data_IF_772197675114
#
_entry.id   IF_772197675114
#
_cell.length_a   1.000
_cell.length_b   1.000
_cell.length_c   1.000
_cell.angle_alpha   90.00
_cell.angle_beta   90.00
_cell.angle_gamma   90.00
#
_symmetry.space_group_name_H-M   'P 1'
#
loop_
_entity.id
_entity.type
_entity.pdbx_description
1 polymer ?
#
# COMPACT_ATOMS: atom_id res chain seq x y z
N UNK A 1 -23.13 -51.75 -9.64
CA UNK A 1 -23.67 -49.94 -10.02
C UNK A 1 -22.82 -49.64 -8.55
N UNK A 2 -21.56 -49.02 -8.44
CA UNK A 2 -20.61 -48.79 -7.54
C UNK A 2 -19.42 -48.16 -8.40
N UNK A 3 -19.54 -47.43 -9.40
CA UNK A 3 -18.81 -46.52 -9.78
C UNK A 3 -19.27 -45.01 -10.31
N UNK A 4 -19.65 -44.46 -9.24
CA UNK A 4 -19.82 -42.94 -9.76
C UNK A 4 -19.86 -42.21 -8.72
N UNK A 5 -18.58 -42.00 -7.55
CA UNK A 5 -19.18 -41.65 -6.38
C UNK A 5 -17.73 -41.34 -5.77
N UNK A 6 -16.92 -40.62 -7.05
CA UNK A 6 -15.11 -40.41 -6.56
C UNK A 6 -14.94 -39.24 -7.87
N UNK A 7 -16.06 -38.34 -7.76
CA UNK A 7 -15.17 -36.77 -8.25
C UNK A 7 -15.80 -36.17 -7.25
N UNK A 8 -15.35 -36.09 -6.29
CA UNK A 8 -15.70 -35.04 -4.92
C UNK A 8 -14.48 -34.07 -5.10
N UNK A 9 -14.65 -32.81 -5.71
CA UNK A 9 -14.03 -31.71 -5.32
C UNK A 9 -12.23 -31.90 -4.99
N UNK A 10 -11.54 -31.93 -6.01
CA UNK A 10 -10.38 -31.32 -5.58
C UNK A 10 -10.33 -29.80 -5.91
N UNK A 11 -11.67 -28.94 -5.62
CA UNK A 11 -10.99 -27.55 -4.97
C UNK A 11 -9.69 -27.07 -4.40
N UNK A 12 -8.82 -27.48 -4.55
CA UNK A 12 -7.55 -27.05 -3.73
C UNK A 12 -8.12 -25.32 -3.58
N UNK A 13 -8.76 -24.89 -2.55
CA UNK A 13 -8.78 -23.21 -2.37
C UNK A 13 -7.38 -23.31 -2.12
N UNK A 14 -6.96 -22.86 -2.91
CA UNK A 14 -4.95 -22.07 -2.19
C UNK A 14 -6.40 -20.76 -2.02
N UNK A 15 -6.59 -20.64 -1.08
CA UNK A 15 -6.84 -19.62 -0.42
C UNK A 15 -5.40 -18.97 -0.25
N UNK A 16 -4.83 -17.88 -1.15
CA UNK A 16 -3.55 -17.72 -0.95
C UNK A 16 -3.82 -16.39 0.03
N UNK A 17 -3.49 -17.12 1.74
CA UNK A 17 -3.33 -16.58 3.00
C UNK A 17 -3.48 -14.90 2.61
N UNK A 18 -4.92 -13.83 2.79
CA UNK A 18 -4.81 -12.32 2.55
C UNK A 18 -3.12 -12.11 3.23
N UNK A 19 -2.31 -11.95 2.99
CA UNK A 19 -1.41 -10.85 3.39
C UNK A 19 -0.92 -10.08 2.37
N UNK A 20 -0.08 -9.20 2.95
CA UNK A 20 0.36 -7.57 2.37
C UNK A 20 1.75 -8.79 1.31
N UNK A 21 1.30 -8.02 0.07
CA UNK A 21 2.47 -8.35 -0.80
C UNK A 21 3.26 -7.28 -0.99
N UNK A 22 4.79 -7.26 -1.13
CA UNK A 22 5.49 -5.94 -1.42
C UNK A 22 5.78 -6.59 -3.17
N UNK A 23 5.90 -5.00 -3.30
CA UNK A 23 5.89 -4.78 -5.01
C UNK A 23 7.17 -3.91 -4.78
N UNK A 24 8.36 -4.35 -6.24
CA UNK A 24 8.99 -3.40 -6.64
C UNK A 24 8.75 -2.47 -8.00
N UNK A 25 9.19 -1.40 -7.55
CA UNK A 25 8.81 -0.62 -8.86
C UNK A 25 10.29 -0.30 -9.70
N UNK A 26 10.15 -0.50 -10.81
CA UNK A 26 11.15 -1.16 -11.68
C UNK A 26 11.24 -0.08 -12.92
N UNK A 27 12.85 0.58 -13.01
CA UNK A 27 12.94 1.17 -14.29
C UNK A 27 14.31 0.68 -14.86
N UNK A 28 14.92 -0.22 -14.66
CA UNK A 28 16.27 -0.45 -15.32
C UNK A 28 15.75 -1.73 -16.28
N UNK A 29 16.64 -1.88 -17.25
CA UNK A 29 16.31 -2.91 -18.61
C UNK A 29 16.61 -3.99 -18.11
N UNK A 30 17.07 -4.78 -17.07
CA UNK A 30 17.27 -6.06 -16.55
C UNK A 30 17.44 -6.20 -15.06
N UNK A 31 16.10 -6.63 -14.87
CA UNK A 31 16.08 -7.15 -12.93
C UNK A 31 16.83 -7.99 -12.49
N UNK A 32 17.67 -8.27 -12.04
CA UNK A 32 18.14 -9.43 -11.05
C UNK A 32 17.27 -10.43 -10.57
N UNK A 33 17.49 -12.24 -11.20
CA UNK A 33 16.68 -13.12 -10.08
C UNK A 33 15.23 -12.47 -9.28
N UNK A 34 14.36 -12.75 -9.41
CA UNK A 34 13.57 -12.47 -8.16
C UNK A 34 13.93 -13.29 -6.69
N UNK A 35 14.18 -14.17 -6.93
CA UNK A 35 15.05 -15.21 -5.28
C UNK A 35 15.96 -14.53 -5.22
N UNK A 36 16.63 -13.00 -5.70
CA UNK A 36 17.29 -12.61 -4.93
C UNK A 36 17.23 -11.66 -4.33
N UNK A 37 15.85 -10.86 -4.97
CA UNK A 37 15.34 -9.82 -4.16
C UNK A 37 14.27 -10.10 -2.98
N UNK A 38 13.70 -11.37 -3.26
CA UNK A 38 13.08 -11.77 -1.98
C UNK A 38 11.65 -11.69 -2.74
N UNK A 39 11.59 -11.43 -4.11
CA UNK A 39 9.88 -10.61 -4.28
C UNK A 39 9.93 -11.25 -5.94
N UNK A 40 8.73 -11.08 -6.03
CA UNK A 40 7.78 -11.95 -7.31
C UNK A 40 7.23 -10.99 -8.10
N UNK A 41 6.83 -9.53 -7.61
CA UNK A 41 6.21 -8.84 -8.58
C UNK A 41 6.96 -7.33 -8.77
N UNK A 42 7.29 -7.64 -10.24
CA UNK A 42 7.21 -6.16 -10.43
C UNK A 42 6.27 -5.04 -11.06
N UNK A 43 6.58 -4.16 -10.61
CA UNK A 43 5.68 -2.94 -11.33
C UNK A 43 6.65 -2.09 -12.07
N UNK A 44 6.05 -1.97 -13.62
CA UNK A 44 7.04 -0.88 -14.15
C UNK A 44 6.11 0.24 -15.39
N UNK A 45 6.68 1.25 -15.48
CA UNK A 45 5.69 1.91 -16.24
C UNK A 45 4.97 1.54 -17.32
N UNK A 46 4.05 1.56 -18.25
CA UNK A 46 3.79 1.25 -19.19
C UNK A 46 3.67 1.01 -20.50
N UNK A 47 4.96 2.03 -20.57
CA UNK A 47 6.03 2.29 -22.04
C UNK A 47 6.82 1.06 -21.81
N UNK A 48 7.25 0.89 -20.33
CA UNK A 48 8.12 -0.32 -20.22
C UNK A 48 7.82 -1.31 -20.56
N UNK A 49 6.21 -1.80 -20.27
CA UNK A 49 5.59 -3.08 -20.35
C UNK A 49 5.92 -3.73 -21.47
N UNK A 50 6.51 -3.62 -22.14
CA UNK A 50 7.06 -4.23 -23.97
C UNK A 50 7.09 -5.77 -23.17
N UNK A 51 6.57 -6.51 -24.35
CA UNK A 51 6.77 -8.06 -24.37
C UNK A 51 7.93 -8.81 -24.46
N UNK A 52 8.93 -7.47 -24.72
CA UNK A 52 10.46 -8.53 -24.61
C UNK A 52 11.14 -8.54 -22.85
N UNK A 53 10.10 -6.74 -22.66
CA UNK A 53 10.73 -6.85 -21.24
C UNK A 53 10.01 -7.87 -20.73
N UNK A 54 9.07 -7.97 -20.45
CA UNK A 54 8.04 -9.21 -19.59
C UNK A 54 8.30 -10.27 -19.87
N UNK A 55 8.94 -10.90 -21.00
CA UNK A 55 9.04 -11.98 -21.04
C UNK A 55 10.99 -12.11 -20.97
N UNK A 56 11.19 -11.29 -20.61
CA UNK A 56 12.71 -11.19 -19.81
C UNK A 56 12.42 -11.41 -18.22
N UNK A 57 11.34 -10.29 -17.71
CA UNK A 57 11.29 -10.74 -16.32
C UNK A 57 10.74 -11.95 -15.99
N UNK A 58 9.70 -12.47 -16.74
CA UNK A 58 9.36 -13.45 -16.63
C UNK A 58 10.42 -14.87 -16.49
N UNK A 59 11.16 -15.02 -16.89
CA UNK A 59 12.80 -16.00 -17.43
C UNK A 59 13.28 -15.52 -15.80
N UNK A 60 13.33 -14.19 -15.57
CA UNK A 60 14.01 -13.97 -13.83
C UNK A 60 13.09 -14.21 -12.65
N UNK A 61 12.14 -14.63 -12.95
CA UNK A 61 10.50 -15.54 -11.86
C UNK A 61 9.51 -14.32 -11.81
N UNK A 62 9.77 -13.32 -12.31
CA UNK A 62 8.81 -11.98 -11.67
C UNK A 62 7.74 -12.18 -12.06
N UNK A 63 6.24 -11.82 -11.76
CA UNK A 63 5.09 -11.25 -12.43
C UNK A 63 4.95 -9.89 -12.60
N UNK A 64 4.90 -9.58 -13.91
CA UNK A 64 4.75 -8.37 -14.21
C UNK A 64 3.65 -7.32 -14.39
N UNK A 65 3.46 -5.98 -13.23
CA UNK A 65 2.26 -5.19 -13.51
C UNK A 65 2.75 -3.93 -14.09
N UNK A 66 2.16 -3.27 -15.00
CA UNK A 66 1.71 -2.47 -15.80
C UNK A 66 1.31 -1.02 -14.91
N UNK A 67 2.28 0.24 -14.60
CA UNK A 67 1.07 1.09 -13.72
C UNK A 67 1.30 2.15 -15.08
N UNK A 68 -0.18 2.57 -14.29
CA UNK A 68 -1.05 3.00 -15.83
C UNK A 68 -2.22 3.98 -15.38
N UNK A 69 -2.32 5.06 -15.84
CA UNK A 69 -2.94 6.22 -15.17
C UNK A 69 -4.99 6.01 -15.79
N UNK A 70 -5.66 6.11 -15.14
CA UNK A 70 -7.10 6.12 -15.90
C UNK A 70 -7.52 5.95 -17.19
N UNK A 71 -6.67 6.61 -17.81
CA UNK A 71 -7.39 7.39 -19.34
C UNK A 71 -6.63 6.21 -20.11
N UNK A 72 -5.77 5.86 -19.75
CA UNK A 72 -4.48 4.66 -20.35
C UNK A 72 -4.77 3.30 -20.17
N UNK A 73 -5.61 2.80 -18.84
CA UNK A 73 -6.38 1.30 -18.35
C UNK A 73 -7.13 0.91 -19.51
N UNK A 74 -7.60 1.33 -20.46
CA UNK A 74 -8.36 0.44 -21.22
C UNK A 74 -8.12 -0.15 -21.76
N UNK A 75 -6.99 1.36 -22.42
CA UNK A 75 -6.33 0.20 -24.08
C UNK A 75 -5.45 -0.53 -23.50
N UNK A 76 -4.83 -0.20 -22.30
CA UNK A 76 -3.57 -1.15 -21.52
C UNK A 76 -4.03 -2.62 -21.53
N UNK A 77 -5.32 -2.44 -20.69
CA UNK A 77 -6.72 -3.89 -20.24
C UNK A 77 -6.30 -4.75 -21.72
N UNK A 78 -6.65 -4.42 -22.92
CA UNK A 78 -7.12 -5.15 -23.86
C UNK A 78 -5.60 -5.64 -25.14
N UNK A 79 -4.32 -5.07 -23.88
CA UNK A 79 -3.38 -5.30 -25.14
C UNK A 79 -2.42 -6.12 -23.42
N UNK A 80 -2.66 -6.39 -22.26
CA UNK A 80 -2.43 -7.07 -21.02
C UNK A 80 -2.04 -8.56 -21.37
N UNK A 81 -2.56 -9.21 -22.08
CA UNK A 81 -2.78 -10.62 -21.95
C UNK A 81 -1.62 -10.36 -22.83
N UNK A 82 -1.69 -10.34 -24.13
CA UNK A 82 -0.78 -10.57 -25.12
C UNK A 82 0.71 -9.78 -24.89
N UNK A 83 0.40 -8.97 -23.77
CA UNK A 83 1.63 -8.68 -23.36
C UNK A 83 2.56 -9.86 -22.40
N UNK A 84 1.67 -10.31 -21.71
CA UNK A 84 1.86 -11.53 -21.06
C UNK A 84 1.66 -10.51 -19.28
N UNK A 85 1.58 -9.64 -19.09
CA UNK A 85 1.07 -9.13 -17.85
C UNK A 85 0.09 -9.66 -16.90
N UNK A 86 0.61 -9.84 -15.54
CA UNK A 86 0.01 -9.86 -14.89
C UNK A 86 -1.06 -9.32 -13.82
N UNK A 87 -1.09 -8.16 -14.22
CA UNK A 87 -1.97 -7.21 -14.20
C UNK A 87 -1.82 -5.60 -14.40
N UNK A 88 -2.70 -4.58 -13.97
CA UNK A 88 -2.65 -3.59 -13.91
C UNK A 88 -2.53 -2.49 -13.27
N UNK A 89 -1.57 -1.61 -12.40
CA UNK A 89 -1.64 -0.63 -11.25
C UNK A 89 -2.00 0.40 -11.80
N UNK A 90 -3.54 1.12 -11.79
CA UNK A 90 -4.34 2.06 -11.65
C UNK A 90 -3.82 3.23 -10.76
N UNK A 91 -2.94 4.36 -11.15
CA UNK A 91 -2.46 5.62 -10.54
C UNK A 91 -3.56 6.25 -11.05
N UNK A 92 -4.42 6.38 -9.35
CA UNK A 92 -5.66 7.56 -9.61
C UNK A 92 -5.64 8.56 -8.83
N UNK A 93 -5.60 9.73 -9.40
CA UNK A 93 -5.27 11.34 -8.75
C UNK A 93 -6.43 11.13 -7.45
N UNK A 94 -6.13 12.29 -6.62
CA UNK A 94 -7.14 12.01 -5.82
C UNK A 94 -8.38 13.17 -6.33
N UNK A 95 -8.26 13.67 -7.33
CA UNK A 95 -9.61 14.52 -7.41
C UNK A 95 -10.31 13.92 -8.93
N UNK A 96 -9.93 12.61 -8.97
CA UNK A 96 -10.25 11.27 -9.80
C UNK A 96 -10.79 10.12 -9.17
N UNK A 97 -10.61 10.20 -8.10
CA UNK A 97 -10.80 8.82 -7.24
C UNK A 97 -12.27 8.72 -7.09
N UNK A 98 -13.37 9.48 -7.07
CA UNK A 98 -14.78 9.06 -7.04
C UNK A 98 -15.06 8.10 -8.64
N UNK A 99 -14.95 8.93 -9.94
CA UNK A 99 -14.71 8.74 -11.06
C UNK A 99 -13.77 7.27 -11.37
N UNK A 100 -12.83 7.06 -10.77
CA UNK A 100 -11.73 5.92 -10.75
C UNK A 100 -12.38 5.13 -9.99
N UNK A 101 -13.34 4.86 -9.39
CA UNK A 101 -14.12 3.39 -8.35
C UNK A 101 -14.93 3.00 -9.64
N UNK A 102 -15.89 3.61 -10.33
CA UNK A 102 -16.99 3.49 -11.30
C UNK A 102 -16.22 2.73 -12.31
N UNK A 103 -15.37 3.53 -13.17
CA UNK A 103 -14.49 2.89 -14.33
C UNK A 103 -13.33 1.99 -13.97
N UNK A 104 -13.18 1.46 -12.72
CA UNK A 104 -12.66 0.35 -12.17
C UNK A 104 -13.64 -1.02 -12.44
N UNK A 105 -14.59 -0.79 -11.76
CA UNK A 105 -15.44 -1.83 -11.98
C UNK A 105 -16.01 -2.01 -13.47
N UNK A 106 -15.87 -1.09 -14.12
CA UNK A 106 -16.42 -1.43 -15.46
C UNK A 106 -15.34 -1.89 -16.68
N UNK A 107 -14.17 -1.70 -16.08
CA UNK A 107 -13.08 -2.65 -16.04
C UNK A 107 -12.64 -3.87 -15.68
N UNK A 108 -12.81 -3.94 -14.54
CA UNK A 108 -12.68 -5.39 -14.01
C UNK A 108 -13.99 -6.03 -14.91
N UNK A 109 -15.14 -5.45 -14.83
CA UNK A 109 -16.16 -6.46 -15.58
C UNK A 109 -15.85 -7.03 -16.96
N UNK A 110 -15.39 -5.57 -17.66
CA UNK A 110 -15.27 -6.31 -19.15
C UNK A 110 -13.30 -6.66 -19.54
N UNK A 111 -12.90 -7.10 -18.57
CA UNK A 111 -11.17 -7.72 -18.91
C UNK A 111 -11.34 -8.98 -17.20
N UNK A 112 -12.07 -9.77 -17.67
CA UNK A 112 -12.12 -10.43 -16.17
C UNK A 112 -11.06 -11.45 -15.80
N UNK A 113 -10.10 -11.54 -16.86
CA UNK A 113 -8.69 -11.97 -16.51
C UNK A 113 -7.43 -11.54 -16.35
N UNK A 114 -7.51 -9.81 -16.09
CA UNK A 114 -6.96 -9.20 -15.95
C UNK A 114 -6.68 -8.37 -14.67
N UNK A 115 -5.91 -8.98 -13.81
CA UNK A 115 -5.71 -8.04 -12.14
C UNK A 115 -5.61 -6.21 -12.50
N UNK A 116 -6.59 -6.32 -11.50
CA UNK A 116 -6.68 -4.39 -11.54
C UNK A 116 -6.41 -4.09 -9.96
N UNK A 117 -5.24 -3.33 -9.96
CA UNK A 117 -4.87 -2.80 -8.38
C UNK A 117 -4.98 -0.86 -8.17
N UNK A 118 -5.89 -0.81 -7.48
CA UNK A 118 -5.64 0.75 -7.22
C UNK A 118 -4.63 1.18 -6.40
N UNK A 119 -3.77 1.90 -7.32
CA UNK A 119 -2.85 2.59 -6.53
C UNK A 119 -3.38 3.96 -5.58
N UNK A 120 -2.68 3.90 -3.86
CA UNK A 120 -2.91 5.22 -3.12
C UNK A 120 -1.87 5.80 -3.29
N UNK A 121 -1.29 7.12 -2.87
CA UNK A 121 -0.17 7.96 -2.67
C UNK A 121 -0.30 7.89 -1.33
N UNK A 122 0.89 7.02 -0.84
CA UNK A 122 0.96 6.99 1.03
C UNK A 122 2.47 8.30 1.27
N UNK A 123 2.92 8.25 2.49
CA UNK A 123 3.69 9.22 3.17
C UNK A 123 5.17 8.06 3.27
N UNK A 124 6.11 8.59 3.10
CA UNK A 124 7.58 8.25 4.03
C UNK A 124 7.58 7.64 5.11
N UNK A 125 7.15 6.07 5.41
CA UNK A 125 7.67 5.77 6.83
C UNK A 125 8.57 6.64 7.46
N UNK A 126 8.48 6.97 8.55
CA UNK A 126 9.98 7.70 9.53
C UNK A 126 9.50 7.96 10.73
N UNK A 127 10.55 7.76 12.19
CA UNK A 127 10.38 8.14 13.13
C UNK A 127 10.58 9.67 13.24
N UNK A 128 9.45 10.70 13.63
CA UNK A 128 9.63 11.56 13.71
C UNK A 128 9.63 12.05 15.16
N UNK A 129 10.51 13.04 15.56
CA UNK A 129 10.52 13.89 16.88
C UNK A 129 10.60 15.14 16.99
N UNK A 130 10.77 15.79 17.96
CA UNK A 130 10.64 17.35 18.37
C UNK A 130 11.16 17.97 16.76
N UNK A 131 10.39 18.75 16.59
CA UNK A 131 10.25 19.81 15.74
C UNK A 131 11.12 20.90 16.37
N UNK A 132 12.18 21.20 16.18
CA UNK A 132 13.79 21.80 16.97
C UNK A 132 13.57 22.99 15.80
N UNK A 133 12.92 24.24 15.59
CA UNK A 133 13.12 25.74 15.10
C UNK A 133 13.72 26.28 15.77
N UNK A 134 14.98 26.90 15.07
CA UNK A 134 15.68 28.67 16.10
C UNK A 134 15.41 29.70 14.51
N UNK A 135 14.13 30.53 15.82
CA UNK A 135 13.84 31.65 15.24
C UNK A 135 14.30 32.60 16.50
N UNK A 136 14.86 34.02 15.38
CA UNK A 136 15.64 35.12 15.96
C UNK A 136 16.79 34.81 17.30
N UNK A 137 17.55 33.65 17.37
CA UNK A 137 17.79 32.70 18.46
C UNK A 137 17.40 32.17 19.96
N UNK A 138 15.80 32.30 19.42
CA UNK A 138 15.21 31.31 20.80
C UNK A 138 14.32 29.63 19.49
N UNK A 139 15.00 29.06 20.86
CA UNK A 139 14.76 27.36 20.25
C UNK A 139 13.40 27.27 20.41
N UNK A 140 12.58 27.03 19.67
CA UNK A 140 10.99 26.61 19.48
C UNK A 140 10.93 24.92 19.53
N UNK A 141 10.40 24.40 20.21
CA UNK A 141 10.27 23.11 20.24
C UNK A 141 8.60 22.56 20.22
N UNK A 142 8.61 21.86 19.63
CA UNK A 142 7.28 21.53 19.48
C UNK A 142 6.67 19.86 18.76
N UNK A 143 5.82 19.20 19.23
CA UNK A 143 5.77 18.21 18.61
C UNK A 143 4.29 18.20 18.41
N UNK A 144 3.53 17.02 17.52
CA UNK A 144 2.35 16.83 18.07
C UNK A 144 1.84 15.83 19.04
N UNK A 145 2.57 14.77 19.40
CA UNK A 145 1.96 13.95 20.56
C UNK A 145 3.33 14.15 21.82
N UNK A 146 4.40 14.96 22.28
CA UNK A 146 5.01 14.49 23.30
C UNK A 146 5.95 14.11 23.21
N UNK A 147 6.12 13.16 22.73
CA UNK A 147 7.03 11.56 22.53
C UNK A 147 7.05 11.61 20.83
N UNK A 148 8.37 10.56 20.38
CA UNK A 148 8.52 10.25 19.01
C UNK A 148 7.49 9.61 19.03
N UNK A 149 7.20 9.48 17.36
CA UNK A 149 6.11 9.06 16.96
C UNK A 149 6.65 8.64 15.50
N UNK A 150 5.73 7.29 14.80
CA UNK A 150 6.37 6.46 14.08
C UNK A 150 5.28 7.63 12.42
N UNK A 151 5.69 8.17 11.60
CA UNK A 151 4.58 9.20 10.74
C UNK A 151 4.11 7.69 10.07
N UNK A 152 2.90 7.00 10.09
CA UNK A 152 2.67 6.16 9.34
C UNK A 152 0.97 6.01 8.69
N UNK A 153 1.40 5.38 7.30
CA UNK A 153 0.27 5.15 6.61
C UNK A 153 -1.42 4.20 7.23
N UNK A 154 -0.83 4.16 8.80
CA UNK A 154 -2.53 3.09 9.28
C UNK A 154 -3.91 4.40 8.69
N UNK A 155 -3.44 5.08 8.82
CA UNK A 155 -5.10 6.19 8.74
C UNK A 155 -5.47 6.07 6.76
N UNK A 156 -4.71 5.97 6.07
CA UNK A 156 -4.91 5.84 4.69
C UNK A 156 -5.13 4.17 4.52
N UNK A 157 -4.44 3.71 5.09
CA UNK A 157 -4.70 2.50 4.58
C UNK A 157 -6.18 2.02 5.32
N UNK A 158 -6.95 2.24 6.75
CA UNK A 158 -8.37 1.79 6.71
C UNK A 158 -8.92 2.73 6.52
N UNK A 159 -8.46 3.68 5.56
CA UNK A 159 -9.58 4.37 4.92
C UNK A 159 -9.79 3.76 3.56
N UNK A 160 -8.99 3.06 2.94
CA UNK A 160 -8.65 2.27 2.09
C UNK A 160 -9.51 1.01 1.52
N UNK A 161 -9.52 0.29 2.91
CA UNK A 161 -9.72 -1.07 3.12
C UNK A 161 -11.41 -0.30 3.60
N UNK A 162 -12.15 0.15 3.94
CA UNK A 162 -13.35 0.92 3.93
C UNK A 162 -13.84 1.25 2.94
N UNK A 163 -13.60 1.55 2.07
CA UNK A 163 -13.81 2.23 0.85
C UNK A 163 -13.73 0.93 -0.36
N UNK A 164 -12.97 0.01 0.15
CA UNK A 164 -12.63 -0.88 -1.31
C UNK A 164 -13.02 -2.56 -0.11
N UNK A 165 -14.13 -2.81 0.53
CA UNK A 165 -14.35 -3.82 1.06
C UNK A 165 -13.94 -5.31 0.44
N UNK A 166 -12.83 -5.98 0.66
CA UNK A 166 -12.51 -7.20 -0.11
C UNK A 166 -11.61 -6.71 -1.00
N UNK A 167 -10.75 -5.79 -1.12
CA UNK A 167 -9.63 -5.34 -1.64
C UNK A 167 -8.16 -5.34 -0.64
N UNK A 168 -6.98 -5.71 -0.73
CA UNK A 168 -6.09 -5.42 0.16
C UNK A 168 -6.02 -4.22 -0.35
N UNK A 169 -5.68 -3.34 0.68
CA UNK A 169 -5.07 -1.69 -0.06
C UNK A 169 -3.74 -1.78 -0.56
N UNK A 170 -3.53 -0.81 -1.83
CA UNK A 170 -1.93 -0.94 -2.18
C UNK A 170 -1.66 0.12 -2.11
N UNK A 171 -0.49 0.54 -1.54
CA UNK A 171 0.31 2.02 -1.75
C UNK A 171 1.38 2.21 -2.09
N UNK A 172 2.17 3.15 -2.65
CA UNK A 172 3.23 3.63 -3.44
C UNK A 172 3.21 4.90 -2.32
N UNK A 173 4.93 5.16 -2.14
CA UNK A 173 5.26 7.13 -1.74
C UNK A 173 6.35 6.72 -2.54
N UNK A 174 6.90 8.25 -2.20
CA UNK A 174 8.52 8.72 -2.77
C UNK A 174 9.23 8.98 -1.86
N UNK A 175 10.57 8.63 -2.11
CA UNK A 175 11.52 9.30 -0.85
C UNK A 175 12.07 11.15 -1.36
N UNK A 176 12.01 11.62 0.01
CA UNK A 176 12.54 12.80 -0.45
C UNK A 176 11.19 13.99 -0.54
N UNK A 177 10.24 13.90 0.13
CA UNK A 177 9.69 14.91 0.18
C UNK A 177 9.54 16.21 1.06
N UNK A 178 10.71 16.21 1.06
CA UNK A 178 10.73 17.14 2.29
C UNK A 178 12.58 18.07 2.49
N UNK A 179 12.84 19.74 1.46
CA UNK A 179 13.71 19.51 1.16
C UNK A 179 15.15 19.29 0.51
N UNK A 180 15.20 19.39 -0.45
CA UNK A 180 16.60 18.60 -1.11
C UNK A 180 18.21 19.27 -0.52
N UNK A 181 18.68 20.54 0.61
CA UNK A 181 19.38 20.18 1.19
C UNK A 181 19.62 19.53 2.68
N UNK A 182 18.57 18.76 2.97
CA UNK A 182 18.62 18.00 4.06
C UNK A 182 18.22 16.41 3.47
N UNK A 183 18.63 15.92 1.92
CA UNK A 183 18.14 14.88 1.41
C UNK A 183 19.42 13.70 2.56
N UNK A 184 19.13 12.85 3.16
CA UNK A 184 19.85 12.00 4.14
C UNK A 184 19.97 10.28 2.96
N UNK A 185 21.00 10.12 2.71
CA UNK A 185 20.96 8.64 2.01
C UNK A 185 20.23 8.03 2.28
N UNK A 186 18.97 7.21 1.61
CA UNK A 186 18.41 6.05 1.80
C UNK A 186 19.00 4.88 2.78
N UNK A 187 18.71 4.70 4.06
CA UNK A 187 19.51 3.35 4.42
C UNK A 187 18.30 2.19 4.46
N UNK A 188 18.88 0.52 4.50
CA UNK A 188 18.79 -0.57 4.50
C UNK A 188 16.91 -0.50 5.41
N UNK A 189 17.12 0.47 6.76
CA UNK A 189 16.46 0.36 7.89
C UNK A 189 15.27 0.87 7.28
N UNK A 190 15.03 2.41 6.52
CA UNK A 190 14.11 3.41 5.90
C UNK A 190 13.53 2.53 4.86
N UNK A 191 13.80 1.31 4.22
CA UNK A 191 13.26 0.30 3.45
C UNK A 191 12.30 -1.09 3.94
N UNK A 192 13.27 -1.03 5.14
CA UNK A 192 12.84 -2.62 5.81
C UNK A 192 11.78 -1.59 7.13
N UNK A 193 11.67 -0.31 7.37
CA UNK A 193 10.09 0.18 7.88
C UNK A 193 9.03 0.24 7.10
N UNK A 194 9.75 1.05 6.30
CA UNK A 194 8.27 0.76 5.18
C UNK A 194 7.46 -0.85 4.61
N UNK A 195 8.53 -2.08 4.77
CA UNK A 195 7.98 -3.32 4.54
C UNK A 195 7.27 -3.56 5.85
N UNK A 196 7.94 -3.38 6.84
CA UNK A 196 7.91 -3.39 8.34
C UNK A 196 6.02 -3.03 8.30
N UNK A 197 5.63 -2.06 8.21
CA UNK A 197 4.86 -1.29 8.03
C UNK A 197 3.31 -1.41 7.52
N UNK A 198 3.56 -2.20 6.59
CA UNK A 198 2.64 -2.52 5.61
C UNK A 198 2.11 -3.83 5.47
N UNK A 199 3.43 -4.82 6.27
CA UNK A 199 2.93 -5.73 6.51
C UNK A 199 1.85 -5.53 8.00
N UNK A 200 2.34 -4.57 8.61
CA UNK A 200 1.71 -4.58 10.20
C UNK A 200 0.43 -4.16 9.91
N UNK A 201 -0.19 -2.97 8.86
CA UNK A 201 -1.15 -3.16 8.25
C UNK A 201 -1.89 -3.97 7.08
N UNK A 202 -1.76 -4.85 6.99
CA UNK A 202 -2.56 -5.71 6.01
C UNK A 202 -2.62 -4.79 4.59
N UNK A 203 -1.29 -4.11 4.38
CA UNK A 203 -1.78 -3.61 2.90
C UNK A 203 -0.76 -4.08 2.00
N UNK A 204 -0.44 -3.96 0.31
CA UNK A 204 0.22 -4.06 -0.41
C UNK A 204 1.11 -3.17 -0.91
N UNK A 205 2.25 -3.07 -0.69
CA UNK A 205 3.31 -1.96 -0.77
C UNK A 205 4.01 -2.14 -2.42
N UNK A 206 4.00 -0.66 -2.95
CA UNK A 206 4.70 -0.97 -4.17
C UNK A 206 6.12 0.25 -3.33
N UNK A 207 7.35 -0.60 -3.29
CA UNK A 207 8.59 -0.19 -2.73
C UNK A 207 9.23 0.59 -4.12
N UNK A 208 9.37 1.96 -3.83
CA UNK A 208 10.42 2.68 -4.44
C UNK A 208 11.74 2.02 -4.33
N UNK A 209 12.74 1.89 -5.75
CA UNK A 209 13.79 1.72 -5.16
C UNK A 209 14.75 2.68 -5.91
N UNK A 210 15.50 3.20 -5.34
CA UNK A 210 16.74 4.32 -5.99
C UNK A 210 17.31 3.62 -7.24
N UNK A 211 17.66 4.62 -8.18
CA UNK A 211 17.62 3.92 -9.86
C UNK A 211 19.39 3.48 -9.51
N UNK A 212 20.27 4.89 -8.38
CA UNK A 212 21.83 3.54 -8.67
C UNK A 212 21.32 2.20 -7.39
N UNK A 213 20.83 2.30 -6.38
CA UNK A 213 20.66 0.76 -6.23
C UNK A 213 19.98 -0.26 -7.02
N UNK A 214 18.91 0.12 -7.79
CA UNK A 214 18.53 -1.12 -8.88
C UNK A 214 19.69 -1.11 -9.69
N UNK A 215 20.54 -0.15 -10.33
CA UNK A 215 21.75 -0.69 -11.29
C UNK A 215 22.81 -1.38 -10.30
N UNK A 216 22.92 -1.21 -9.44
CA UNK A 216 24.01 -1.66 -8.51
C UNK A 216 23.63 -3.76 -8.44
N UNK A 217 22.31 -3.45 -7.61
CA UNK A 217 22.01 -4.85 -7.79
C UNK A 217 21.79 -6.06 -9.24
N UNK A 218 21.12 -4.93 -10.15
CA UNK A 218 21.48 -5.96 -11.57
C UNK A 218 23.17 -5.84 -12.03
N UNK A 219 23.82 -5.43 -11.80
CA UNK A 219 25.10 -5.38 -11.72
C UNK A 219 25.74 -6.39 -10.70
N UNK A 220 24.80 -7.23 -9.65
CA UNK A 220 25.23 -8.04 -8.72
C UNK A 220 26.46 -7.89 -7.71
N UNK A 221 26.48 -6.07 -7.21
CA UNK A 221 27.39 -5.62 -6.60
C UNK A 221 27.90 -6.18 -5.45
N UNK A 222 28.43 -6.47 -4.61
CA UNK A 222 28.85 -7.27 -3.53
C UNK A 222 28.15 -6.04 -2.20
N UNK A 223 28.43 -5.01 -2.60
CA UNK A 223 27.71 -3.71 -0.87
C UNK A 223 26.16 -3.49 -1.53
N UNK A 224 25.94 -3.69 -2.76
CA UNK A 224 24.53 -3.67 -2.87
C UNK A 224 23.76 -4.61 -2.26
N UNK A 225 24.11 -6.44 -2.75
CA UNK A 225 23.97 -7.12 -2.19
C UNK A 225 23.59 -7.57 -0.68
N UNK A 226 24.40 -6.88 0.22
CA UNK A 226 24.64 -6.82 1.43
C UNK A 226 23.61 -5.76 2.61
N UNK A 227 23.28 -4.45 1.91
CA UNK A 227 22.55 -3.68 1.93
C UNK A 227 20.88 -4.75 1.84
N UNK A 228 20.30 -5.47 0.67
CA UNK A 228 19.72 -5.90 0.41
C UNK A 228 19.16 -6.84 1.19
N UNK A 229 20.19 -7.68 1.50
CA UNK A 229 19.89 -8.68 2.29
C UNK A 229 19.00 -8.73 3.87
N UNK A 230 19.18 -7.57 4.10
CA UNK A 230 18.44 -6.83 5.61
C UNK A 230 17.41 -6.43 5.40
N UNK A 231 16.66 -5.81 4.29
CA UNK A 231 15.50 -5.02 3.51
C UNK A 231 14.96 -6.98 3.28
N UNK A 232 15.38 -7.21 3.06
CA UNK A 232 14.90 -9.22 2.69
C UNK A 232 14.63 -9.70 3.20
N UNK A 233 15.57 -9.75 4.55
CA UNK A 233 14.99 -10.30 6.10
C UNK A 233 13.34 -10.45 6.35
N UNK A 234 13.24 -8.90 6.23
CA UNK A 234 11.85 -8.31 6.46
C UNK A 234 10.65 -8.85 5.26
N UNK A 235 11.09 -8.43 3.92
CA UNK A 235 10.51 -9.02 3.14
C UNK A 235 10.17 -10.72 3.39
N UNK A 236 10.72 -11.39 3.68
CA UNK A 236 11.02 -12.96 3.85
C UNK A 236 9.59 -13.05 5.17
N UNK A 237 10.17 -12.41 6.61
CA UNK A 237 9.30 -12.17 8.26
C UNK A 237 7.43 -12.02 7.28
N UNK A 238 7.53 -10.90 6.88
CA UNK A 238 6.61 -10.47 6.02
C UNK A 238 5.34 -11.69 5.22
N UNK A 239 6.18 -12.20 4.47
CA UNK A 239 5.51 -13.31 3.89
C UNK A 239 5.15 -14.92 4.62
N UNK A 240 5.57 -15.07 5.40
CA UNK A 240 5.25 -16.03 6.44
C UNK A 240 4.23 -15.46 7.67
N UNK A 241 4.89 -14.29 8.18
CA UNK A 241 3.85 -13.66 9.15
C UNK A 241 2.23 -14.09 9.20
N UNK A 242 2.14 -14.49 7.23
CA UNK A 242 0.84 -15.06 6.72
C UNK A 242 -0.11 -15.65 7.23
N UNK A 243 0.47 -16.70 8.39
CA UNK A 243 0.01 -18.23 8.45
C UNK A 243 -0.55 -17.66 9.94
N UNK A 244 -0.44 -16.70 10.84
CA UNK A 244 -0.79 -16.74 11.98
C UNK A 244 -2.04 -15.33 12.01
N UNK A 245 -3.29 -16.02 11.91
CA UNK A 245 -4.09 -14.82 12.00
C UNK A 245 -4.12 -13.71 13.55
N UNK A 246 -4.08 -12.65 13.01
CA UNK A 246 -3.59 -11.98 14.52
C UNK A 246 -4.54 -10.73 14.81
N UNK A 247 -4.88 -10.94 16.17
CA UNK A 247 -6.14 -10.06 16.22
C UNK A 247 -5.43 -8.77 16.65
N UNK A 248 -6.13 -7.43 16.07
CA UNK A 248 -6.10 -6.30 16.74
C UNK A 248 -5.35 -6.45 18.37
N UNK A 249 -4.85 -5.60 18.92
CA UNK A 249 -4.37 -4.97 19.86
C UNK A 249 -5.51 -4.75 20.85
N UNK A 250 -6.07 -3.66 20.16
CA UNK A 250 -6.95 -2.61 20.68
C UNK A 250 -8.23 -2.99 19.38
N UNK A 251 -9.51 -2.75 19.79
CA UNK A 251 -10.89 -2.41 19.50
C UNK A 251 -11.76 -1.15 19.59
N UNK A 252 -11.19 -0.18 19.00
CA UNK A 252 -11.10 0.88 18.89
C UNK A 252 -12.34 1.28 16.86
N UNK A 253 -13.99 1.36 17.58
CA UNK A 253 -14.20 2.27 16.19
C UNK A 253 -13.99 3.74 16.28
N UNK A 254 -13.80 4.21 14.94
CA UNK A 254 -14.28 5.18 14.08
C UNK A 254 -15.18 5.47 13.20
N UNK A 255 -16.28 6.00 13.74
CA UNK A 255 -16.62 6.24 12.67
C UNK A 255 -16.84 8.18 11.96
N UNK A 256 -16.43 8.10 10.60
CA UNK A 256 -16.67 9.64 10.45
C UNK A 256 -17.83 10.03 8.86
N UNK A 257 -17.79 10.82 9.07
CA UNK A 257 -18.77 11.45 7.69
C UNK A 257 -18.22 11.38 6.45
N UNK A 258 -16.82 11.62 6.40
CA UNK A 258 -16.48 10.93 5.16
C UNK A 258 -15.10 10.63 4.98
N UNK A 259 -14.65 9.73 3.80
CA UNK A 259 -13.47 8.81 3.80
C UNK A 259 -12.34 9.66 3.46
N UNK A 260 -11.86 11.23 4.14
CA UNK A 260 -11.14 11.67 4.07
C UNK A 260 -9.33 11.72 4.92
N UNK A 261 -8.74 11.08 3.92
CA UNK A 261 -7.21 9.91 4.33
C UNK A 261 -6.42 11.23 4.87
N UNK A 262 -6.73 12.88 4.95
CA UNK A 262 -6.17 14.05 5.56
C UNK A 262 -6.42 14.31 6.73
N UNK A 263 -8.08 13.53 7.28
CA UNK A 263 -8.24 13.80 8.77
C UNK A 263 -6.87 13.39 9.99
N UNK A 264 -6.65 14.41 10.21
CA UNK A 264 -5.04 14.55 11.42
C UNK A 264 -6.00 13.62 12.34
N UNK A 265 -7.15 13.07 12.74
CA UNK A 265 -7.21 12.55 14.14
C UNK A 265 -7.21 11.17 14.07
N UNK A 266 -7.20 10.44 12.75
CA UNK A 266 -7.18 9.24 12.34
C UNK A 266 -5.35 9.05 12.36
N UNK A 267 -4.83 10.27 12.16
CA UNK A 267 -3.20 10.13 12.09
C UNK A 267 -2.97 10.33 13.39
N UNK A 268 -3.37 11.23 14.22
CA UNK A 268 -3.25 10.89 16.08
C UNK A 268 -3.40 9.50 16.63
N UNK A 269 -4.38 8.51 16.51
CA UNK A 269 -4.43 7.84 16.62
C UNK A 269 -3.13 6.70 16.53
N UNK A 270 -2.95 6.85 15.16
CA UNK A 270 -1.65 5.53 14.62
C UNK A 270 0.12 6.41 14.93
N UNK A 271 -0.23 8.15 15.69
CA UNK A 271 0.96 8.07 16.24
C UNK A 271 0.74 7.88 17.73
N UNK A 272 -0.42 7.90 18.21
CA UNK A 272 -0.23 6.71 19.72
C UNK A 272 -0.46 5.98 19.97
N UNK A 273 0.22 4.57 18.65
CA UNK A 273 -0.40 3.31 18.55
C UNK A 273 -1.43 2.85 18.90
N UNK A 274 -2.96 3.45 18.34
CA UNK A 274 -3.78 2.89 18.55
C UNK A 274 -4.48 2.42 17.58
N UNK A 275 -4.40 1.15 17.62
CA UNK A 275 -5.25 0.58 16.29
C UNK A 275 -6.25 0.57 16.11
N UNK A 276 -6.87 1.36 15.30
CA UNK A 276 -8.78 1.28 14.83
C UNK A 276 -8.85 0.78 13.94
N UNK A 277 -10.43 0.36 13.08
CA UNK A 277 -11.63 0.26 12.05
C UNK A 277 -12.34 1.66 11.97
N UNK A 278 -12.66 2.12 10.61
CA UNK A 278 -13.20 3.11 10.16
C UNK A 278 -14.66 2.43 9.83
N UNK A 279 -15.71 3.28 10.21
CA UNK A 279 -16.65 2.98 9.52
C UNK A 279 -17.61 4.50 9.37
N UNK A 280 -18.79 4.45 8.28
CA UNK A 280 -19.25 5.58 8.08
C UNK A 280 -20.91 5.42 8.98
N UNK A 281 -21.11 6.38 8.76
CA UNK A 281 -22.71 6.92 9.49
C UNK A 281 -24.05 5.80 9.28
N UNK A 282 -23.86 4.92 8.23
CA UNK A 282 -24.26 4.20 7.44
C UNK A 282 -24.65 2.54 7.85
N UNK A 283 -22.98 2.24 8.64
CA UNK A 283 -22.87 1.42 9.11
C UNK A 283 -23.20 1.29 10.51
N UNK A 284 -23.90 2.16 11.71
CA UNK A 284 -24.37 2.39 12.59
C UNK A 284 -25.53 1.48 13.16
N UNK A 285 -25.09 0.45 13.34
CA UNK A 285 -26.16 -1.05 13.42
C UNK A 285 -25.46 -1.59 15.52
N UNK A 286 -26.29 -1.86 15.73
CA UNK A 286 -25.57 -2.23 17.40
C UNK A 286 -24.84 -3.67 17.07
N UNK A 287 -24.91 -4.25 15.89
CA UNK A 287 -23.71 -6.02 15.88
C UNK A 287 -22.84 -5.65 15.46
N UNK A 288 -22.93 -4.37 14.85
CA UNK A 288 -21.23 -3.78 14.00
C UNK A 288 -20.48 -3.61 15.25
N UNK A 289 -20.71 -3.01 16.40
CA UNK A 289 -20.33 -2.23 17.13
C UNK A 289 -19.93 -3.53 18.70
N UNK A 290 -20.30 -4.70 18.77
CA UNK A 290 -20.39 -5.25 20.07
C UNK A 290 -18.95 -5.61 20.36
N UNK A 291 -18.24 -5.71 19.42
CA UNK A 291 -16.92 -6.02 19.53
C UNK A 291 -16.09 -4.96 19.81
N UNK A 292 -16.35 -3.63 20.08
CA UNK A 292 -14.98 -2.32 20.17
C UNK A 292 -15.68 -1.48 21.68
N UNK A 293 -14.19 -1.85 22.08
CA UNK A 293 -14.07 -1.14 23.40
C UNK A 293 -14.78 0.58 23.85
N UNK A 294 -14.56 0.79 22.63
CA UNK A 294 -14.74 2.11 22.63
C UNK A 294 -14.76 2.78 21.06
N UNK A 295 -16.38 3.42 20.80
CA UNK A 295 -16.50 4.39 19.64
C UNK A 295 -16.19 5.45 19.63
N UNK A 296 -15.29 6.13 18.68
CA UNK A 296 -14.63 7.71 18.43
C UNK A 296 -16.12 8.25 17.15
N UNK A 297 -16.91 9.23 17.41
CA UNK A 297 -17.68 9.78 15.80
C UNK A 297 -17.21 11.24 16.06
N UNK A 298 -16.26 11.35 14.63
CA UNK A 298 -16.00 12.45 14.11
C UNK A 298 -17.08 12.99 13.47
N UNK A 299 -17.82 13.82 13.36
CA UNK A 299 -18.86 14.32 12.68
C UNK A 299 -18.23 15.87 11.90
N UNK A 300 -18.45 16.29 10.56
CA UNK A 300 -17.30 17.19 9.89
C UNK A 300 -18.64 18.52 10.28
N UNK A 301 -18.56 19.44 10.69
CA UNK A 301 -19.03 20.83 10.80
C UNK A 301 -20.15 20.90 9.18
N UNK A 302 -21.43 20.88 9.67
CA UNK A 302 -22.17 21.17 8.28
C UNK A 302 -22.40 22.97 8.36
N UNK A 303 -21.94 23.12 7.55
CA UNK A 303 -21.70 24.51 7.19
C UNK A 303 -22.83 25.49 6.97
N UNK A 304 -23.97 24.75 6.74
CA UNK A 304 -25.31 25.66 6.45
C UNK A 304 -25.84 25.85 8.32
N UNK A 305 -25.15 25.26 9.18
CA UNK A 305 -25.42 25.32 10.25
C UNK A 305 -25.19 26.85 11.10
N UNK A 306 -23.73 26.74 10.67
CA UNK A 306 -22.67 27.43 11.56
C UNK A 306 -23.19 29.23 10.54
N UNK A 307 -23.99 29.41 9.40
CA UNK A 307 -24.38 30.55 8.92
C UNK A 307 -25.57 30.66 9.39
N UNK A 308 -26.17 29.97 10.05
CA UNK A 308 -27.27 30.26 10.88
C UNK A 308 -27.31 30.59 12.21
N UNK A 309 -26.12 30.69 13.17
CA UNK A 309 -25.51 31.23 13.79
C UNK A 309 -25.05 32.41 13.90
N UNK A 310 -24.22 32.94 13.12
CA UNK A 310 -23.18 33.92 12.49
C UNK A 310 -24.26 35.19 12.27
#
# INVERSE_FOLDING_TARGET
MIWHRMVLCFFLMFSTAAWSSVFIRWTQPDPPPARDLGISDLVVSVDRGTTSFVKAAHSQGYRVYAEVTLQQAATAAESAEEKGLAGLVLDVSDSDRAAGESAFQQLRSAHPKVRFLVLSQGKQPQMRGNLVIKRDSVLEVSSPTAQPWIDANLALIRVEQRSHPGQIPLYSFSWNESNPAQQQAITPTDYSLAVAESCSFQADLILELEEGMQRALSAQDPQAKLFWKEVRSYIDFCAHAGEQELKPAANVAVVVDDLDTSDEVMNLFARHNIPFKVFLPSDLREENFEAFDVVVVFAKRHQTAYKRIA
#
